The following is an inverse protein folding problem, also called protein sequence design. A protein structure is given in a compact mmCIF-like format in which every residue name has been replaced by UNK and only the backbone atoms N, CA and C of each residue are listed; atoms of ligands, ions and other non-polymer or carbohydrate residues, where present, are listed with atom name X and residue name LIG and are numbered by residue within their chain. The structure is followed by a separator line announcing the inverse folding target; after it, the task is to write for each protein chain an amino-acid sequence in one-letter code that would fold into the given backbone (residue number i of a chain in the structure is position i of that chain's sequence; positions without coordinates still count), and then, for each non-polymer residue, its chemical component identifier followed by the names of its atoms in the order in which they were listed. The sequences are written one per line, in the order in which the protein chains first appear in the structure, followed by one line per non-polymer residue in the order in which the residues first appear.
data_IF_834614982485
#
_entry.id   IF_834614982485
#
_cell.length_a   1.000
_cell.length_b   1.000
_cell.length_c   1.000
_cell.angle_alpha   90.00
_cell.angle_beta   90.00
_cell.angle_gamma   90.00
#
_symmetry.space_group_name_H-M   'P 1'
#
loop_
_entity.id
_entity.type
_entity.pdbx_description
1 polymer ?
#
# COMPACT_ATOMS: atom_id res chain seq x y z
N UNK A 1 -14.66 10.35 -38.74
CA UNK A 1 -13.86 9.60 -37.91
C UNK A 1 -14.28 9.54 -36.53
N UNK A 2 -14.94 8.36 -35.86
CA UNK A 2 -15.48 8.35 -34.27
C UNK A 2 -14.16 7.90 -33.06
N UNK A 3 -13.39 8.48 -32.42
CA UNK A 3 -12.71 7.82 -31.57
C UNK A 3 -13.40 7.36 -30.59
N UNK A 4 -13.49 5.85 -30.95
CA UNK A 4 -14.07 4.90 -29.09
C UNK A 4 -13.21 5.20 -28.24
N UNK A 5 -13.06 6.07 -27.38
CA UNK A 5 -11.87 5.21 -26.18
C UNK A 5 -12.70 4.36 -25.57
N UNK A 6 -12.35 3.30 -25.40
CA UNK A 6 -12.46 2.05 -24.33
C UNK A 6 -11.24 1.62 -23.54
N UNK A 7 -11.20 2.31 -22.03
CA UNK A 7 -10.48 2.44 -21.26
C UNK A 7 -10.91 1.27 -20.32
N UNK A 8 -10.34 -0.19 -20.57
CA UNK A 8 -10.59 -1.20 -20.15
C UNK A 8 -9.92 -0.80 -18.56
N UNK A 9 -10.29 -0.01 -17.46
CA UNK A 9 -9.51 -0.09 -16.48
C UNK A 9 -9.75 -1.10 -15.62
N UNK A 10 -8.76 -2.12 -15.67
CA UNK A 10 -8.21 -3.24 -15.14
C UNK A 10 -7.63 -2.88 -13.77
N UNK A 11 -8.35 -1.63 -13.24
CA UNK A 11 -7.92 -1.06 -11.52
C UNK A 11 -9.29 -0.70 -10.59
N UNK A 12 -9.21 -0.86 -9.24
CA UNK A 12 -9.73 -0.76 -8.18
C UNK A 12 -9.15 0.71 -7.63
N UNK A 13 -10.14 1.53 -7.15
CA UNK A 13 -9.70 2.65 -6.62
C UNK A 13 -10.75 2.83 -5.56
N UNK A 14 -9.85 2.24 -4.05
CA UNK A 14 -10.55 2.81 -2.79
C UNK A 14 -10.14 3.45 -2.26
N UNK A 15 -10.95 4.32 -1.26
CA UNK A 15 -10.82 5.16 -0.71
C UNK A 15 -10.80 5.21 1.26
N UNK A 16 -10.12 5.30 1.41
CA UNK A 16 -10.07 4.86 3.28
C UNK A 16 -10.64 6.35 4.19
N UNK A 17 -11.56 6.31 4.60
CA UNK A 17 -11.66 7.97 5.46
C UNK A 17 -11.75 7.25 6.93
N UNK A 18 -11.27 8.74 7.96
CA UNK A 18 -11.55 8.26 9.39
C UNK A 18 -11.78 9.25 9.44
N UNK A 19 -12.64 9.86 10.34
CA UNK A 19 -13.20 11.09 10.94
C UNK A 19 -13.94 12.06 9.81
N UNK A 20 -14.46 11.78 8.97
CA UNK A 20 -15.09 12.25 7.59
C UNK A 20 -13.76 12.45 6.56
N UNK A 21 -12.38 12.53 6.91
CA UNK A 21 -11.68 12.80 5.76
C UNK A 21 -11.04 11.34 5.14
N UNK A 22 -10.29 11.86 4.01
CA UNK A 22 -9.67 10.37 3.51
C UNK A 22 -8.38 10.29 4.49
N UNK A 23 -7.78 9.52 4.53
CA UNK A 23 -6.46 9.13 5.10
C UNK A 23 -5.86 8.29 4.28
N UNK A 24 -6.53 7.72 3.04
CA UNK A 24 -5.33 6.85 2.14
C UNK A 24 -6.16 6.34 1.05
N UNK A 25 -5.52 7.01 0.03
CA UNK A 25 -6.42 5.90 -1.54
C UNK A 25 -5.63 4.91 -1.79
N UNK A 26 -5.77 3.62 -2.12
CA UNK A 26 -5.85 2.55 -2.75
C UNK A 26 -6.11 2.27 -3.76
N UNK A 27 -5.13 1.82 -4.86
CA UNK A 27 -4.83 1.80 -6.21
C UNK A 27 -4.49 -0.11 -6.06
N UNK A 28 -6.09 -0.48 -6.69
CA UNK A 28 -5.66 -2.11 -7.16
C UNK A 28 -5.58 -2.61 -8.38
N UNK A 29 -4.36 -3.09 -8.94
CA UNK A 29 -4.78 -3.40 -10.46
C UNK A 29 -3.15 -2.80 -10.98
N UNK A 30 -3.16 -2.73 -12.28
CA UNK A 30 -1.85 -2.57 -13.13
C UNK A 30 -1.78 -1.21 -13.23
N UNK A 31 -2.28 -0.45 -12.39
CA UNK A 31 -2.08 1.12 -12.43
C UNK A 31 -0.67 1.25 -11.55
N UNK A 32 0.59 1.93 -12.29
CA UNK A 32 1.63 2.13 -11.85
C UNK A 32 1.92 3.10 -11.92
N UNK A 33 1.97 3.76 -10.78
CA UNK A 33 2.89 5.17 -10.26
C UNK A 33 4.41 4.36 -9.83
N UNK A 34 5.42 4.14 -11.04
CA UNK A 34 6.33 2.69 -10.51
C UNK A 34 6.87 4.73 -9.59
N UNK A 35 7.36 4.61 -8.68
CA UNK A 35 9.33 4.74 -8.04
C UNK A 35 9.66 5.52 -9.11
N UNK A 36 9.70 7.30 -9.35
CA UNK A 36 10.58 7.77 -10.44
C UNK A 36 11.87 6.79 -10.55
N UNK A 37 12.37 6.65 -11.30
CA UNK A 37 13.10 5.65 -11.81
C UNK A 37 14.54 6.44 -11.33
N UNK A 38 15.14 5.52 -11.06
CA UNK A 38 16.65 6.08 -9.70
C UNK A 38 15.85 6.39 -7.95
N UNK A 39 15.02 6.69 -7.77
CA UNK A 39 14.21 6.61 -6.03
C UNK A 39 14.73 5.21 -5.48
N UNK A 40 15.49 5.36 -4.32
CA UNK A 40 16.30 4.22 -3.26
C UNK A 40 14.58 4.30 -2.56
N UNK A 41 13.90 3.29 -1.87
CA UNK A 41 12.72 3.39 -1.19
C UNK A 41 13.21 3.40 -0.12
N UNK A 42 12.68 4.06 0.96
CA UNK A 42 12.79 4.24 2.45
C UNK A 42 13.02 2.90 3.03
N UNK A 43 11.82 2.26 2.52
CA UNK A 43 11.50 0.67 3.23
C UNK A 43 11.57 -0.05 1.84
N UNK A 44 12.13 -1.22 1.95
CA UNK A 44 11.71 -2.35 1.33
C UNK A 44 11.85 -3.43 2.18
N UNK A 45 10.22 -4.20 2.30
CA UNK A 45 10.28 -5.28 2.97
C UNK A 45 9.88 -6.46 2.01
N UNK A 46 10.45 -7.93 2.35
CA UNK A 46 10.31 -8.75 2.18
C UNK A 46 9.62 -9.99 3.08
N UNK A 47 8.34 -10.01 3.31
CA UNK A 47 7.61 -10.69 4.89
C UNK A 47 6.18 -11.18 4.20
N UNK A 48 6.46 -12.77 5.02
CA UNK A 48 4.60 -13.07 4.46
C UNK A 48 4.30 -13.35 2.55
N UNK A 49 5.05 -13.69 2.08
CA UNK A 49 4.88 -13.76 0.60
C UNK A 49 4.27 -12.35 -0.43
N UNK A 50 4.77 -11.12 0.64
CA UNK A 50 4.67 -9.81 -0.40
C UNK A 50 5.79 -9.42 -0.38
N UNK A 51 6.26 -8.52 -1.44
CA UNK A 51 6.99 -7.21 -1.45
C UNK A 51 6.64 -6.16 -1.27
N UNK A 52 6.83 -5.19 -0.11
CA UNK A 52 6.15 -3.62 0.15
C UNK A 52 7.60 -3.08 0.32
N UNK A 53 7.58 -1.83 -0.84
CA UNK A 53 8.47 -0.61 -1.02
C UNK A 53 7.52 0.71 -0.49
N UNK A 54 8.45 1.18 0.07
CA UNK A 54 7.92 2.21 0.83
C UNK A 54 8.70 3.79 0.68
N UNK A 55 8.32 5.01 0.53
CA UNK A 55 8.90 6.26 0.31
C UNK A 55 7.80 7.56 0.13
N UNK A 56 8.34 8.56 0.75
CA UNK A 56 8.09 10.23 0.60
C UNK A 56 8.81 10.91 0.31
N UNK A 57 7.70 12.25 -0.03
CA UNK A 57 8.41 13.05 -0.81
C UNK A 57 7.51 14.30 -0.41
N UNK A 58 8.01 15.25 -0.31
CA UNK A 58 7.75 16.70 -0.05
C UNK A 58 6.02 17.05 -0.86
N UNK A 59 5.49 17.24 -0.97
CA UNK A 59 4.30 17.95 -1.53
C UNK A 59 3.47 19.36 -1.28
N UNK A 60 4.14 20.21 -1.05
CA UNK A 60 4.21 22.08 -0.50
C UNK A 60 4.01 21.76 0.97
N UNK A 61 2.86 22.38 1.29
CA UNK A 61 2.91 21.86 3.26
C UNK A 61 2.58 20.51 3.63
N UNK A 62 2.89 19.44 2.69
CA UNK A 62 2.32 17.80 3.11
C UNK A 62 3.52 16.93 3.09
N UNK A 63 3.41 15.90 3.66
CA UNK A 63 4.41 14.76 3.11
C UNK A 63 3.23 13.63 2.59
N UNK A 64 3.84 13.05 1.24
CA UNK A 64 3.29 12.32 0.34
C UNK A 64 3.80 11.37 0.54
N UNK A 65 3.06 10.32 1.29
CA UNK A 65 3.30 8.62 1.53
C UNK A 65 2.87 7.80 0.16
N UNK A 66 4.16 7.07 -0.30
CA UNK A 66 3.55 5.99 -1.43
C UNK A 66 4.17 4.71 -1.27
N UNK A 67 3.21 3.77 -1.29
CA UNK A 67 3.93 2.28 -0.84
C UNK A 67 3.07 1.25 -1.62
N UNK A 68 4.00 0.74 -2.40
CA UNK A 68 3.68 -0.62 -3.10
C UNK A 68 3.66 -1.64 -2.18
N UNK A 69 2.95 -2.59 -2.31
CA UNK A 69 2.72 -3.76 -1.70
C UNK A 69 2.25 -4.87 -3.34
N UNK A 70 3.19 -6.10 -3.32
CA UNK A 70 3.34 -6.72 -4.31
C UNK A 70 3.14 -8.48 -3.76
N UNK A 71 2.50 -9.29 -3.94
CA UNK A 71 2.50 -10.33 -3.88
C UNK A 71 3.44 -10.99 -4.39
N UNK A 72 4.64 -12.07 -4.04
CA UNK A 72 5.57 -13.17 -4.64
C UNK A 72 4.60 -14.01 -5.64
N UNK A 73 3.37 -14.08 -6.24
CA UNK A 73 2.57 -14.94 -6.50
C UNK A 73 2.39 -14.10 -8.09
N UNK A 74 2.98 -14.80 -9.02
CA UNK A 74 2.22 -14.63 -11.20
C UNK A 74 1.02 -14.10 -10.76
N UNK A 75 0.35 -13.20 -11.39
CA UNK A 75 -0.41 -12.44 -11.97
C UNK A 75 -1.57 -11.63 -10.73
N UNK A 76 -1.59 -11.57 -9.62
CA UNK A 76 -2.07 -11.22 -8.40
C UNK A 76 -1.86 -9.41 -8.94
N UNK A 77 -2.82 -8.71 -8.51
CA UNK A 77 -2.60 -7.37 -9.56
C UNK A 77 -1.94 -6.49 -8.19
N UNK A 78 -1.32 -5.54 -7.80
CA UNK A 78 -0.46 -4.76 -7.09
C UNK A 78 -1.34 -4.06 -6.84
N UNK A 79 -0.61 -3.46 -5.02
CA UNK A 79 -1.33 -2.27 -4.74
C UNK A 79 -0.25 -1.39 -4.77
N UNK A 80 -1.03 -0.33 -4.52
CA UNK A 80 -0.12 1.14 -4.89
C UNK A 80 -1.34 1.99 -3.49
N UNK A 81 -0.57 2.54 -2.36
CA UNK A 81 -1.21 3.13 -1.05
C UNK A 81 -0.64 4.61 -0.88
N UNK A 82 -1.30 5.04 -1.44
CA UNK A 82 -1.28 6.76 -1.40
C UNK A 82 -2.00 7.60 -0.49
N UNK A 83 -1.33 8.60 0.49
CA UNK A 83 -1.57 9.53 1.46
C UNK A 83 -0.90 10.38 1.26
N UNK A 84 -1.54 11.83 2.04
CA UNK A 84 -0.66 13.18 2.05
C UNK A 84 -1.30 13.75 3.50
N UNK A 85 -0.31 13.67 4.32
CA UNK A 85 -0.31 13.98 5.64
C UNK A 85 0.03 15.78 5.56
N UNK A 86 -0.64 16.56 6.56
CA UNK A 86 0.05 18.22 6.76
C UNK A 86 0.21 17.83 8.01
N UNK A 87 -0.15 17.02 9.15
CA UNK A 87 0.08 17.30 10.65
C UNK A 87 0.19 16.34 11.39
N UNK A 88 0.69 16.04 12.99
CA UNK A 88 0.78 14.76 13.31
C UNK A 88 -0.06 14.11 13.74
N UNK A 89 -1.45 14.21 14.12
CA UNK A 89 -2.92 13.72 13.61
C UNK A 89 -2.93 13.01 12.58
N UNK A 90 -2.81 13.44 11.29
CA UNK A 90 -3.00 13.14 10.31
C UNK A 90 -1.73 11.82 9.95
N UNK A 91 -0.57 12.01 9.97
CA UNK A 91 0.57 11.11 10.57
C UNK A 91 -0.19 9.68 11.23
N UNK A 92 -0.31 9.98 12.80
CA UNK A 92 -0.78 8.93 13.25
C UNK A 92 -1.85 8.71 13.03
N UNK A 93 -3.15 8.90 12.09
CA UNK A 93 -4.16 8.45 11.20
C UNK A 93 -3.52 7.54 10.65
N UNK A 94 -3.12 8.10 9.32
CA UNK A 94 -2.13 7.23 8.32
C UNK A 94 -1.25 6.14 8.69
N UNK A 95 -0.59 6.09 10.27
CA UNK A 95 -0.05 5.14 10.78
C UNK A 95 -0.86 3.93 11.01
N UNK A 96 -2.37 4.27 11.70
CA UNK A 96 -2.83 3.13 11.96
C UNK A 96 -3.82 2.55 11.02
N UNK A 97 -4.01 3.40 10.27
CA UNK A 97 -4.65 2.32 9.08
C UNK A 97 -3.55 1.77 8.07
N UNK A 98 -2.20 2.00 8.18
CA UNK A 98 -1.34 1.08 7.36
C UNK A 98 -1.14 -0.12 8.46
N UNK A 99 -1.04 0.55 9.96
CA UNK A 99 -0.47 -0.74 10.98
C UNK A 99 -2.20 -1.76 10.81
N UNK A 100 -3.27 -1.86 10.60
CA UNK A 100 -4.33 -2.53 10.24
C UNK A 100 -4.30 -3.48 9.11
N UNK A 101 -3.73 -2.67 8.07
CA UNK A 101 -3.81 -3.05 6.49
C UNK A 101 -2.86 -4.34 6.35
N UNK A 102 -3.98 -5.21 5.85
CA UNK A 102 -3.70 -7.04 5.60
C UNK A 102 -4.47 -7.22 4.50
N UNK A 103 -3.83 -7.78 3.21
CA UNK A 103 -4.13 -8.74 2.25
C UNK A 103 -4.79 -9.52 2.62
N UNK A 104 -6.31 -9.85 2.22
CA UNK A 104 -7.41 -11.61 2.37
C UNK A 104 -7.11 -11.60 0.93
N UNK A 105 -7.55 -13.20 0.90
CA UNK A 105 -7.13 -13.98 0.07
C UNK A 105 -8.59 -14.76 0.21
N UNK A 106 -9.24 -15.22 -0.96
CA UNK A 106 -9.81 -16.15 -1.40
C UNK A 106 -9.66 -17.71 -1.49
N UNK A 107 -10.11 -18.51 -0.29
CA UNK A 107 -10.17 -19.69 -0.17
C UNK A 107 -10.77 -20.63 -0.93
N UNK A 108 -10.97 -21.07 -2.21
CA UNK A 108 -11.51 -21.71 -2.86
C UNK A 108 -11.43 -23.36 -2.49
N UNK A 109 -12.54 -23.68 -2.38
CA UNK A 109 -13.02 -25.27 -2.36
C UNK A 109 -14.13 -25.77 -3.87
N UNK A 110 -14.73 -26.69 -3.75
CA UNK A 110 -15.24 -27.41 -5.14
C UNK A 110 -16.62 -26.74 -5.08
N UNK A 111 -17.02 -26.55 -3.47
CA UNK A 111 -18.41 -25.66 -3.80
C UNK A 111 -18.71 -24.09 -3.00
N UNK A 112 -17.26 -23.77 -2.57
CA UNK A 112 -17.81 -22.35 -1.96
C UNK A 112 -16.33 -21.95 -1.69
N UNK A 113 -16.64 -20.02 -1.93
CA UNK A 113 -15.52 -19.50 -1.84
C UNK A 113 -15.50 -18.70 -0.95
N UNK A 114 -14.24 -18.79 0.39
CA UNK A 114 -14.67 -18.06 1.81
C UNK A 114 -13.30 -17.18 1.96
N UNK A 115 -13.58 -15.71 2.06
CA UNK A 115 -12.58 -14.45 2.58
C UNK A 115 -11.81 -15.14 3.72
N UNK A 116 -10.46 -15.10 3.47
CA UNK A 116 -10.06 -15.17 4.48
C UNK A 116 -8.64 -13.98 4.52
N UNK A 117 -9.01 -13.11 5.77
CA UNK A 117 -7.98 -12.43 6.27
C UNK A 117 -7.34 -12.93 7.67
N UNK A 118 -5.65 -12.96 7.15
CA UNK A 118 -5.01 -12.92 8.47
C UNK A 118 -5.19 -11.61 9.81
N UNK A 119 -4.95 -12.81 11.41
CA UNK A 119 -5.86 -12.13 12.55
C UNK A 119 -4.30 -10.22 12.20
N UNK A 120 -3.38 -10.16 11.83
CA UNK A 120 -2.11 -9.36 11.72
C UNK A 120 -1.95 -9.33 10.18
N UNK A 121 -1.38 -8.09 10.06
CA UNK A 121 -0.43 -7.58 8.83
C UNK A 121 0.86 -8.10 9.27
N UNK A 122 1.56 -8.95 7.88
CA UNK A 122 2.67 -9.24 8.26
C UNK A 122 3.62 -8.44 7.84
N UNK A 123 3.37 -7.03 7.72
CA UNK A 123 3.90 -5.79 7.44
C UNK A 123 3.58 -4.77 7.82
N UNK A 124 2.20 -4.41 8.54
CA UNK A 124 1.67 -3.73 9.02
C UNK A 124 2.59 -2.44 10.38
N UNK A 125 2.91 -3.28 11.18
CA UNK A 125 3.43 -2.70 12.16
C UNK A 125 4.89 -1.67 11.95
N UNK A 126 5.77 -2.41 10.72
CA UNK A 126 6.90 -1.67 9.88
C UNK A 126 6.73 -0.64 9.39
N UNK A 127 5.63 -0.52 8.67
CA UNK A 127 5.12 0.70 8.13
C UNK A 127 4.21 1.82 9.12
N UNK A 128 3.67 1.23 10.66
CA UNK A 128 2.91 2.11 10.65
C UNK A 128 4.49 2.57 11.65
N UNK A 129 5.23 2.02 12.13
CA UNK A 129 6.41 2.68 12.95
C UNK A 129 7.53 3.53 11.82
N UNK A 130 7.81 3.16 10.50
CA UNK A 130 8.09 4.36 9.44
C UNK A 130 7.04 5.56 9.37
N UNK A 131 5.90 5.16 9.11
CA UNK A 131 5.42 6.84 8.89
C UNK A 131 5.66 7.98 10.57
N UNK A 132 5.14 7.21 11.75
CA UNK A 132 5.18 7.88 12.64
C UNK A 132 6.90 8.44 13.13
N UNK A 133 7.62 7.88 12.35
CA UNK A 133 9.77 7.97 12.23
C UNK A 133 10.23 7.21 13.05
N UNK A 134 9.45 6.21 13.55
CA UNK A 134 10.87 5.30 14.47
C UNK A 134 11.75 4.83 13.84
N UNK A 135 12.98 4.75 14.15
CA UNK A 135 13.87 4.67 13.19
C UNK A 135 13.91 3.01 13.34
N UNK A 136 13.41 2.09 12.81
CA UNK A 136 13.56 0.57 12.62
C UNK A 136 12.99 -0.03 11.32
N UNK A 137 13.51 0.12 10.37
CA UNK A 137 13.48 -0.97 9.42
C UNK A 137 15.06 -0.71 8.70
N UNK A 138 15.40 -2.14 9.48
CA UNK A 138 17.24 -2.45 8.87
C UNK A 138 16.13 -3.26 7.25
N UNK A 139 17.71 -3.12 6.22
CA UNK A 139 17.76 -3.76 5.06
C UNK A 139 18.18 -5.08 5.91
N UNK A 140 17.61 -6.05 5.09
CA UNK A 140 17.47 -7.20 5.18
C UNK A 140 18.16 -7.87 4.05
N UNK A 141 19.88 -7.50 4.59
CA UNK A 141 20.97 -8.47 3.49
C UNK A 141 20.72 -9.73 4.14
N UNK A 142 20.62 -10.33 2.99
CA UNK A 142 20.78 -11.45 2.57
C UNK A 142 22.05 -11.90 2.54
N UNK A 143 22.70 -12.87 3.14
CA UNK A 143 23.57 -13.72 3.74
C UNK A 143 24.20 -14.55 2.74
#
# INVERSE_FOLDING_TARGET
MSLTYEVPADFGLHRIDSGGREVLTVYEGNAPQRPAKGSVPEINLRQGGYTVTGSRSEEGERVRYEVFVRQDKRDTPALHLVAAVADADERLQLAAVLGGFRGCSFRRSQDSQTLVCPRKSPWGEQLAEWVIGKKGVGSAEGK
#
